data_IF_101689561569
#
_entry.id   IF_101689561569
#
_cell.length_a   1.000
_cell.length_b   1.000
_cell.length_c   1.000
_cell.angle_alpha   90.00
_cell.angle_beta   90.00
_cell.angle_gamma   90.00
#
_symmetry.space_group_name_H-M   'P 1'
#
loop_
_entity.id
_entity.type
_entity.pdbx_description
1 polymer ?
#
# COMPACT_ATOMS: atom_id res chain seq x y z
N UNK A 1 13.29 2.45 -2.13
CA UNK A 1 12.38 1.94 -0.94
C UNK A 1 13.06 2.13 0.30
N UNK A 2 12.79 2.38 1.00
CA UNK A 2 13.45 2.78 2.53
C UNK A 2 13.37 1.68 3.44
N UNK A 3 12.64 0.35 3.08
CA UNK A 3 12.78 -0.49 3.57
C UNK A 3 13.68 -1.43 3.64
N UNK A 4 15.00 -1.13 2.58
CA UNK A 4 15.78 -2.34 2.19
C UNK A 4 15.27 -3.43 1.71
N UNK A 5 14.47 -3.80 1.47
CA UNK A 5 13.23 -5.09 1.12
C UNK A 5 13.44 -4.81 -0.40
N UNK A 6 13.87 -6.55 -0.81
CA UNK A 6 12.97 -6.81 -2.26
C UNK A 6 11.85 -7.03 -2.50
N UNK A 7 11.21 -6.37 -3.75
CA UNK A 7 10.19 -6.31 -4.04
C UNK A 7 9.63 -7.81 -3.95
N UNK A 8 9.91 -8.91 -3.97
CA UNK A 8 10.12 -10.37 -3.48
C UNK A 8 9.54 -10.56 -2.41
N UNK A 9 9.62 -9.59 -1.07
CA UNK A 9 9.79 -9.87 0.24
C UNK A 9 8.32 -9.84 0.33
N UNK A 10 7.74 -10.94 1.05
CA UNK A 10 6.04 -11.61 1.40
C UNK A 10 5.92 -10.17 2.02
N UNK A 11 6.11 -9.08 2.59
CA UNK A 11 5.82 -8.29 3.37
C UNK A 11 5.32 -6.68 2.15
N UNK A 12 5.72 -7.22 1.13
CA UNK A 12 5.70 -6.39 -0.33
C UNK A 12 4.33 -6.64 -1.14
N UNK A 13 4.12 -7.65 -0.43
CA UNK A 13 3.05 -8.36 -1.80
C UNK A 13 3.80 -10.01 -1.90
N UNK A 14 5.44 -9.67 -2.47
CA UNK A 14 5.69 -11.06 -2.86
C UNK A 14 5.88 -11.65 -3.59
N UNK A 15 6.19 -12.66 -3.52
CA UNK A 15 5.86 -14.17 -4.74
C UNK A 15 4.29 -14.33 -5.30
N UNK A 16 3.47 -13.93 -4.18
CA UNK A 16 2.02 -14.29 -4.12
C UNK A 16 1.00 -13.01 -5.25
N UNK A 17 1.81 -11.69 -5.59
CA UNK A 17 1.69 -10.92 -6.40
C UNK A 17 2.26 -11.81 -8.05
N UNK A 18 3.08 -12.21 -8.04
CA UNK A 18 3.72 -13.20 -9.30
C UNK A 18 3.13 -14.28 -9.47
N UNK A 19 2.53 -14.96 -8.54
CA UNK A 19 1.30 -16.20 -8.89
C UNK A 19 -0.09 -16.22 -8.97
N UNK A 20 -0.10 -15.00 -9.02
CA UNK A 20 -1.57 -14.13 -9.60
C UNK A 20 -1.32 -14.22 -11.48
N UNK A 21 0.05 -13.79 -11.58
CA UNK A 21 0.07 -14.25 -13.19
C UNK A 21 0.58 -15.36 -13.50
N UNK A 22 0.38 -16.50 -13.27
CA UNK A 22 1.00 -17.69 -13.73
C UNK A 22 2.14 -18.18 -13.18
N UNK A 23 3.15 -17.16 -12.83
CA UNK A 23 4.64 -17.36 -11.73
C UNK A 23 4.62 -18.04 -10.36
N UNK A 24 3.98 -18.60 -10.14
CA UNK A 24 3.65 -19.23 -8.62
C UNK A 24 5.26 -20.44 -8.89
N UNK A 25 5.84 -20.13 -7.82
CA UNK A 25 7.11 -20.61 -7.17
C UNK A 25 6.66 -21.65 -6.65
N UNK A 26 7.29 -22.87 -5.97
CA UNK A 26 7.10 -24.17 -5.29
C UNK A 26 7.78 -24.04 -4.45
N UNK A 27 8.98 -23.16 -4.07
CA UNK A 27 9.61 -22.43 -3.05
C UNK A 27 9.57 -21.05 -2.70
N UNK A 28 9.93 -20.55 -1.19
CA UNK A 28 9.96 -19.52 -0.72
C UNK A 28 11.14 -18.76 -1.96
N UNK A 29 11.08 -17.56 -1.89
CA UNK A 29 12.32 -16.91 -2.90
C UNK A 29 13.26 -16.76 -1.97
N UNK A 30 14.53 -16.97 -2.47
CA UNK A 30 16.09 -16.84 -1.46
C UNK A 30 16.53 -15.70 -1.77
N UNK A 31 16.89 -14.80 -0.72
CA UNK A 31 18.04 -13.08 -0.77
C UNK A 31 19.53 -13.78 -0.23
N UNK A 32 20.24 -13.29 -0.86
CA UNK A 32 21.31 -12.60 -0.02
C UNK A 32 21.63 -10.94 0.45
N UNK A 33 22.19 -10.89 1.64
CA UNK A 33 21.97 -9.89 2.18
C UNK A 33 23.52 -9.30 2.18
N UNK A 34 23.57 -7.96 1.28
CA UNK A 34 24.61 -7.14 1.27
C UNK A 34 24.98 -6.29 2.28
N UNK A 35 26.18 -5.83 2.81
CA UNK A 35 26.92 -5.26 4.18
C UNK A 35 25.97 -4.26 4.21
N UNK A 36 25.38 -3.54 3.61
CA UNK A 36 24.17 -2.33 4.30
C UNK A 36 22.98 -2.80 4.14
N UNK A 37 22.48 -4.32 4.55
CA UNK A 37 21.44 -4.85 4.50
C UNK A 37 20.38 -4.77 3.48
N UNK A 38 20.69 -4.62 2.44
CA UNK A 38 19.78 -4.50 0.83
C UNK A 38 20.06 -6.40 0.33
N UNK A 39 18.65 -6.79 0.48
CA UNK A 39 18.04 -7.96 -0.24
C UNK A 39 18.13 -7.86 -1.40
N UNK A 40 19.30 -9.11 -2.18
CA UNK A 40 18.90 -9.48 -3.50
C UNK A 40 18.87 -10.90 -3.93
N UNK A 41 17.86 -10.73 -5.03
CA UNK A 41 17.26 -12.30 -5.27
C UNK A 41 18.41 -13.25 -5.62
N UNK A 42 18.56 -14.22 -5.24
CA UNK A 42 19.44 -15.01 -5.40
C UNK A 42 18.83 -16.32 -6.61
N UNK A 43 18.07 -16.58 -5.90
CA UNK A 43 16.94 -18.17 -6.74
C UNK A 43 15.53 -17.39 -6.68
N UNK A 44 14.47 -17.76 -7.47
CA UNK A 44 13.05 -17.70 -7.49
C UNK A 44 12.66 -19.22 -8.54
N UNK A 45 11.33 -19.38 -7.97
CA UNK A 45 10.95 -20.88 -8.69
C UNK A 45 11.37 -22.07 -7.54
N UNK A 46 11.19 -23.41 -7.84
CA UNK A 46 10.84 -23.65 -9.52
C UNK A 46 9.88 -23.09 -9.86
N UNK A 47 9.25 -22.25 -11.00
CA UNK A 47 8.09 -21.92 -11.56
C UNK A 47 7.94 -22.95 -12.73
N UNK A 48 6.72 -23.93 -12.88
CA UNK A 48 6.76 -25.05 -13.67
C UNK A 48 8.26 -26.12 -13.79
N UNK A 49 8.85 -26.25 -12.99
CA UNK A 49 9.91 -27.19 -12.46
C UNK A 49 10.98 -26.55 -13.04
N UNK A 50 11.66 -25.06 -13.48
CA UNK A 50 12.26 -24.18 -13.59
C UNK A 50 12.70 -23.13 -12.54
N UNK A 51 14.11 -23.15 -12.14
CA UNK A 51 14.65 -22.36 -11.54
C UNK A 51 14.88 -21.03 -11.98
N UNK A 52 15.14 -19.70 -11.91
CA UNK A 52 15.00 -18.69 -12.60
C UNK A 52 16.33 -17.46 -11.55
N UNK A 53 16.83 -16.88 -12.38
CA UNK A 53 17.18 -15.59 -12.17
C UNK A 53 16.68 -14.52 -11.87
N UNK A 54 17.01 -13.39 -11.18
CA UNK A 54 16.25 -12.68 -11.62
C UNK A 54 15.74 -11.72 -12.67
N UNK A 55 17.12 -11.75 -13.73
CA UNK A 55 16.56 -11.28 -15.05
C UNK A 55 16.03 -12.48 -15.98
N UNK A 56 15.51 -13.57 -15.60
CA UNK A 56 14.58 -14.23 -16.08
C UNK A 56 13.42 -13.84 -14.96
N UNK A 57 12.88 -13.78 -14.86
CA UNK A 57 12.31 -13.82 -13.74
C UNK A 57 11.34 -12.28 -13.72
N UNK A 58 12.07 -11.72 -14.17
CA UNK A 58 11.77 -10.08 -14.62
C UNK A 58 11.08 -9.94 -15.88
N UNK A 59 11.88 -11.27 -17.01
CA UNK A 59 11.65 -11.41 -18.06
C UNK A 59 10.23 -12.31 -18.25
N UNK A 60 9.73 -12.49 -17.38
CA UNK A 60 8.28 -13.95 -17.36
C UNK A 60 7.78 -12.78 -17.04
N UNK A 61 8.07 -12.04 -16.00
CA UNK A 61 6.96 -11.31 -15.44
C UNK A 61 6.29 -10.27 -16.21
N UNK A 62 7.55 -9.77 -17.12
CA UNK A 62 6.96 -8.54 -18.07
C UNK A 62 5.94 -9.00 -19.36
N UNK A 63 6.58 -10.15 -19.62
CA UNK A 63 5.26 -11.42 -20.47
C UNK A 63 4.06 -11.42 -20.02
N UNK A 64 4.19 -11.65 -18.72
CA UNK A 64 2.96 -12.23 -18.08
C UNK A 64 2.27 -11.40 -17.67
N UNK A 65 2.53 -10.19 -17.22
CA UNK A 65 1.39 -9.24 -16.76
C UNK A 65 0.88 -8.36 -17.94
N UNK A 66 -0.73 -8.67 -18.18
CA UNK A 66 -0.80 -8.04 -19.29
C UNK A 66 -0.82 -6.52 -19.23
N UNK A 67 -0.91 -6.14 -20.56
CA UNK A 67 -0.85 -4.90 -21.10
C UNK A 67 -2.09 -3.79 -20.21
N UNK A 68 -3.04 -3.99 -20.33
CA UNK A 68 -4.37 -3.71 -19.76
C UNK A 68 -4.05 -3.49 -18.07
N UNK A 69 -3.42 -4.23 -17.16
CA UNK A 69 -3.02 -4.09 -16.06
C UNK A 69 -2.10 -3.33 -15.86
N UNK A 70 -1.19 -2.88 -16.56
CA UNK A 70 0.22 -2.01 -16.82
C UNK A 70 -0.25 -0.85 -16.67
N UNK A 71 -1.39 -0.62 -17.67
CA UNK A 71 -1.88 0.76 -18.11
C UNK A 71 -2.96 0.73 -17.13
N UNK A 72 -3.83 -0.33 -16.58
CA UNK A 72 -4.53 0.26 -15.21
C UNK A 72 -3.86 0.96 -14.22
N UNK A 73 -2.84 0.64 -13.85
CA UNK A 73 -1.81 0.92 -12.86
C UNK A 73 -1.43 2.23 -13.11
N UNK A 74 -0.88 2.58 -14.29
CA UNK A 74 -0.08 3.75 -14.95
C UNK A 74 -1.36 4.66 -14.90
N UNK A 75 -2.35 4.69 -14.96
CA UNK A 75 -3.97 5.69 -14.66
C UNK A 75 -4.35 5.94 -14.00
N UNK A 76 -3.42 5.41 -12.96
CA UNK A 76 -3.93 5.58 -11.44
C UNK A 76 -3.73 7.39 -10.83
N UNK A 77 -4.95 7.92 -10.05
CA UNK A 77 -4.15 9.14 -9.77
C UNK A 77 -3.67 8.95 -8.53
N UNK A 78 -2.71 9.39 -8.28
CA UNK A 78 -2.57 9.43 -6.30
C UNK A 78 -2.70 10.19 -5.53
N UNK A 79 -3.80 10.61 -5.72
CA UNK A 79 -4.74 11.14 -4.67
C UNK A 79 -5.91 11.13 -5.32
N UNK A 80 -6.85 11.72 -4.70
CA UNK A 80 -8.47 11.88 -5.76
C UNK A 80 -9.12 13.26 -4.03
N UNK A 81 -9.62 14.02 -4.86
CA UNK A 81 -10.40 15.31 -3.91
C UNK A 81 -11.38 15.29 -4.01
N UNK A 82 -12.36 15.48 -2.80
CA UNK A 82 -14.25 15.02 -3.44
C UNK A 82 -14.80 15.94 -1.90
N UNK A 83 -15.15 16.77 -2.21
CA UNK A 83 -15.99 18.11 -1.24
C UNK A 83 -14.83 18.16 -0.25
N UNK A 84 -14.64 17.88 0.84
CA UNK A 84 -13.79 18.24 1.84
C UNK A 84 -12.78 16.96 2.67
N UNK A 85 -13.12 16.33 1.53
CA UNK A 85 -12.08 14.57 1.86
C UNK A 85 -11.22 14.51 0.92
N UNK A 86 -9.79 14.25 1.29
CA UNK A 86 -8.44 13.80 0.36
C UNK A 86 -8.35 12.19 0.60
N UNK A 87 -8.47 11.81 -0.14
CA UNK A 87 -8.02 10.26 -0.42
C UNK A 87 -6.62 10.00 -0.92
N UNK A 88 -5.38 9.60 -0.05
CA UNK A 88 -4.15 9.57 -0.51
C UNK A 88 -4.29 7.98 -0.15
N UNK A 89 -2.98 7.52 -0.67
CA UNK A 89 -2.46 6.21 -0.15
C UNK A 89 -1.60 6.15 1.36
N UNK A 90 -0.82 6.94 1.74
CA UNK A 90 0.10 7.10 2.85
C UNK A 90 -0.69 8.39 3.62
N UNK A 91 -0.85 9.26 2.95
CA UNK A 91 -0.74 10.75 3.90
C UNK A 91 -0.10 11.88 2.88
N UNK A 92 -0.07 12.84 3.47
CA UNK A 92 0.76 13.88 2.79
C UNK A 92 1.77 15.02 3.69
N UNK A 93 2.69 15.37 3.20
CA UNK A 93 3.74 16.39 3.77
C UNK A 93 2.90 17.72 4.63
N UNK A 94 2.82 17.84 6.13
CA UNK A 94 1.90 19.18 6.86
C UNK A 94 3.02 20.22 6.13
N UNK A 95 1.85 21.01 5.85
CA UNK A 95 2.26 22.39 5.68
C UNK A 95 2.66 22.72 4.12
N UNK A 96 2.86 21.69 3.28
CA UNK A 96 3.34 21.58 1.90
C UNK A 96 1.95 21.35 0.89
N UNK A 97 1.80 22.64 -0.05
CA UNK A 97 0.12 22.34 -0.96
C UNK A 97 0.56 21.20 -1.93
N UNK A 98 -0.61 20.58 -1.86
CA UNK A 98 -1.41 19.34 -2.56
C UNK A 98 -0.62 19.37 -3.82
N UNK A 99 -0.47 19.93 -4.68
CA UNK A 99 0.17 20.24 -5.96
C UNK A 99 1.46 20.27 -5.75
N UNK A 100 2.00 20.65 -4.42
CA UNK A 100 4.18 20.33 -4.26
C UNK A 100 3.91 19.23 -3.51
N UNK A 101 3.65 18.67 -3.18
CA UNK A 101 3.56 17.40 -2.65
C UNK A 101 4.41 16.14 -3.57
N UNK A 102 4.84 15.50 -3.00
CA UNK A 102 6.44 14.72 -3.67
C UNK A 102 5.64 13.26 -3.49
N UNK A 103 5.19 12.56 -4.58
CA UNK A 103 5.10 11.21 -4.59
C UNK A 103 5.52 10.14 -3.83
N UNK A 104 6.96 10.11 -3.59
CA UNK A 104 7.11 9.22 -2.11
C UNK A 104 6.22 9.64 -1.02
N UNK A 105 6.22 10.72 -0.75
CA UNK A 105 5.44 11.19 0.65
C UNK A 105 4.00 10.38 0.79
N UNK A 106 3.66 10.78 -0.45
CA UNK A 106 1.88 10.36 -1.05
C UNK A 106 1.74 8.54 -0.91
N UNK A 107 2.75 8.15 -1.02
CA UNK A 107 2.68 6.58 -1.37
C UNK A 107 3.47 6.05 -0.10
N UNK A 108 4.49 6.75 0.67
CA UNK A 108 5.03 5.97 1.63
C UNK A 108 5.39 7.18 3.02
N UNK A 109 4.79 8.00 3.03
CA UNK A 109 4.84 9.06 4.50
C UNK A 109 4.44 8.37 5.75
N UNK A 110 5.24 8.37 6.80
CA UNK A 110 4.68 8.12 8.08
C UNK A 110 5.26 9.02 8.91
N UNK A 111 6.57 9.13 9.47
CA UNK A 111 6.88 10.49 9.86
C UNK A 111 6.68 11.63 9.08
N UNK A 112 6.18 12.39 10.93
CA UNK A 112 6.16 13.71 10.96
C UNK A 112 4.71 14.06 9.99
N UNK A 113 3.11 13.00 9.53
CA UNK A 113 2.91 12.94 8.93
C UNK A 113 1.71 12.63 10.22
N UNK A 114 2.20 11.38 10.77
CA UNK A 114 0.97 10.45 11.33
C UNK A 114 0.98 10.90 12.66
N UNK A 115 1.95 11.86 13.28
CA UNK A 115 2.25 12.96 14.82
C UNK A 115 1.45 14.16 14.74
N UNK A 116 1.12 14.78 13.31
CA UNK A 116 0.60 15.99 12.93
C UNK A 116 -1.02 16.24 13.61
N UNK A 117 -1.19 16.85 14.54
CA UNK A 117 -2.53 17.18 15.06
C UNK A 117 -3.03 18.02 14.36
N UNK A 118 -2.54 19.14 12.93
CA UNK A 118 -2.97 20.26 12.85
C UNK A 118 -3.92 20.42 11.72
N UNK A 119 -4.94 21.36 11.55
CA UNK A 119 -5.80 21.00 10.26
C UNK A 119 -4.93 20.95 9.44
N UNK A 120 -5.28 19.97 8.28
CA UNK A 120 -4.96 20.12 6.90
C UNK A 120 -5.58 20.60 6.04
N UNK A 121 -6.75 21.47 6.29
CA UNK A 121 -7.77 21.81 5.46
C UNK A 121 -8.60 21.03 4.65
N UNK A 122 -8.50 19.90 4.81
CA UNK A 122 -9.14 19.05 4.52
C UNK A 122 -9.31 17.68 5.22
N UNK A 123 -10.01 16.39 5.89
CA UNK A 123 -10.24 15.64 5.72
C UNK A 123 -9.11 14.72 5.44
N UNK A 124 -8.11 13.66 5.58
CA UNK A 124 -7.21 12.96 4.90
C UNK A 124 -7.52 11.53 5.45
N UNK A 125 -8.23 11.14 4.25
CA UNK A 125 -8.00 9.94 4.04
C UNK A 125 -7.17 8.51 3.88
N UNK A 126 -6.29 7.93 3.94
CA UNK A 126 -5.46 7.71 4.11
C UNK A 126 -5.15 6.02 4.51
N UNK A 127 -4.18 5.19 4.04
CA UNK A 127 -4.00 3.58 4.64
C UNK A 127 -3.16 3.67 4.49
N UNK A 128 -2.45 2.63 4.33
CA UNK A 128 -0.52 2.03 4.33
C UNK A 128 0.23 1.72 5.51
N UNK A 129 -0.72 2.68 6.72
CA UNK A 129 -0.36 2.34 8.37
C UNK A 129 -1.07 1.41 8.86
N UNK A 130 -0.63 -0.18 8.52
CA UNK A 130 -1.76 -0.71 8.78
C UNK A 130 -2.20 -0.69 10.74
N UNK A 131 -3.35 -0.91 11.36
CA UNK A 131 -4.05 -0.79 12.97
C UNK A 131 -4.36 -1.91 13.27
N UNK A 132 -5.00 -2.21 13.98
CA UNK A 132 -6.10 -3.49 14.32
C UNK A 132 -7.52 -3.01 13.81
N UNK A 133 -7.82 -1.57 13.79
CA UNK A 133 -8.70 -1.19 13.41
C UNK A 133 -9.16 0.44 12.22
N UNK A 134 -9.95 0.05 11.95
CA UNK A 134 -9.79 1.63 11.16
C UNK A 134 -10.02 2.95 12.32
N UNK A 135 -9.42 4.05 12.31
CA UNK A 135 -9.32 5.34 13.31
C UNK A 135 -9.28 6.52 12.82
N UNK A 136 -10.28 7.33 13.33
CA UNK A 136 -10.07 8.67 13.04
C UNK A 136 -9.24 9.30 13.77
N UNK A 137 -8.51 10.40 13.70
CA UNK A 137 -7.84 11.20 14.63
C UNK A 137 -8.03 12.66 14.44
N UNK A 138 -9.28 13.13 14.16
CA UNK A 138 -9.57 14.63 13.52
C UNK A 138 -8.87 15.16 12.86
N UNK A 139 -8.09 14.87 11.94
CA UNK A 139 -7.31 15.55 11.22
C UNK A 139 -7.36 14.54 9.93
N UNK A 140 -7.33 13.69 10.01
CA UNK A 140 -7.42 12.29 9.47
C UNK A 140 -8.03 10.89 9.79
N UNK A 141 -8.45 9.95 8.17
CA UNK A 141 -9.08 8.90 9.23
C UNK A 141 -8.23 7.86 8.31
N UNK A 142 -7.60 7.13 9.24
CA UNK A 142 -6.91 5.79 8.32
C UNK A 142 -7.71 4.44 8.51
N UNK A 143 -8.03 3.82 7.18
CA UNK A 143 -8.94 2.74 6.86
C UNK A 143 -8.15 1.57 6.76
N UNK A 144 -6.46 1.54 7.08
CA UNK A 144 -5.43 0.00 6.92
C UNK A 144 -6.17 -0.51 7.92
N UNK A 145 -7.20 -1.62 8.03
CA UNK A 145 -7.52 -2.53 9.15
C UNK A 145 -6.36 -3.58 8.79
N UNK A 146 -5.31 -3.62 8.61
CA UNK A 146 -4.47 -4.82 8.34
C UNK A 146 -4.87 -6.33 7.66
N UNK A 147 -5.61 -5.79 6.34
CA UNK A 147 -6.21 -6.63 5.76
C UNK A 147 -5.12 -7.48 4.76
N UNK A 148 -4.42 -7.25 4.41
CA UNK A 148 -2.71 -7.71 4.13
C UNK A 148 -2.15 -8.49 4.88
N UNK A 149 -2.12 -8.34 6.23
CA UNK A 149 -1.92 -9.51 7.33
C UNK A 149 -3.29 -10.40 7.80
N UNK A 150 -4.07 -10.66 7.15
CA UNK A 150 -5.46 -11.54 7.55
C UNK A 150 -6.55 -11.27 8.27
N UNK A 151 -6.30 -9.67 8.72
CA UNK A 151 -7.81 -9.14 9.43
C UNK A 151 -8.54 -8.66 8.18
N UNK A 152 -9.97 -8.45 7.89
CA UNK A 152 -10.80 -8.15 7.54
C UNK A 152 -10.28 -6.53 6.76
N UNK A 153 -10.44 -6.40 5.80
CA UNK A 153 -11.04 -5.06 4.99
C UNK A 153 -11.91 -4.33 5.12
N UNK A 154 -11.85 -2.79 5.76
CA UNK A 154 -12.27 -1.85 6.07
C UNK A 154 -12.93 -0.96 4.89
N UNK A 155 -14.18 -1.04 4.68
CA UNK A 155 -14.70 0.15 3.74
C UNK A 155 -15.34 1.10 4.68
N UNK A 156 -15.13 2.48 4.39
CA UNK A 156 -15.78 3.42 5.16
C UNK A 156 -16.71 4.37 4.30
N UNK A 157 -17.44 4.58 4.62
CA UNK A 157 -18.81 5.84 4.81
C UNK A 157 -18.59 7.29 5.49
N UNK A 158 -18.21 8.05 4.55
CA UNK A 158 -18.47 9.42 4.90
C UNK A 158 -19.66 10.31 4.57
N UNK A 159 -20.11 10.88 5.21
CA UNK A 159 -21.52 11.74 4.65
C UNK A 159 -21.69 13.09 5.88
N UNK A 160 -21.10 14.41 5.18
CA UNK A 160 -21.09 15.40 5.93
C UNK A 160 -19.68 15.29 7.30
N UNK A 161 -20.06 15.63 8.39
CA UNK A 161 -19.51 15.35 9.97
C UNK A 161 -19.23 14.22 9.96
N UNK A 162 -19.51 13.21 9.44
CA UNK A 162 -19.51 11.80 9.85
C UNK A 162 -18.86 10.80 8.99
N UNK A 163 -18.01 9.90 9.88
CA UNK A 163 -17.30 8.83 9.43
C UNK A 163 -18.36 7.59 9.59
N UNK A 164 -17.81 6.14 8.83
CA UNK A 164 -18.13 5.49 9.55
C UNK A 164 -17.52 3.88 9.04
N UNK A 165 -17.24 3.06 9.67
CA UNK A 165 -16.49 1.61 9.22
C UNK A 165 -17.83 0.62 9.14
N UNK A 166 -17.58 0.72 7.98
CA UNK A 166 -18.88 -0.60 7.61
C UNK A 166 -18.48 -2.09 7.81
N UNK A 167 -18.77 -2.76 7.92
CA UNK A 167 -18.59 -4.08 9.01
C UNK A 167 -19.89 -5.10 9.05
N UNK A 168 -19.45 -6.29 9.22
CA UNK A 168 -20.66 -7.16 9.07
C UNK A 168 -22.02 -6.79 10.22
N UNK A 169 -21.94 -6.33 11.00
CA UNK A 169 -22.70 -5.37 12.05
C UNK A 169 -23.59 -3.95 11.76
N UNK A 170 -22.88 -4.03 10.34
CA UNK A 170 -23.47 -2.79 9.64
C UNK A 170 -22.51 -1.55 10.00
N UNK A 171 -23.23 -0.61 10.28
CA UNK A 171 -22.54 1.16 10.07
C UNK A 171 -21.68 1.34 11.66
N UNK A 172 -20.69 1.46 12.08
CA UNK A 172 -19.95 1.54 13.51
C UNK A 172 -19.26 3.00 13.33
N UNK A 173 -19.69 4.00 13.85
CA UNK A 173 -19.32 5.05 13.75
C UNK A 173 -17.89 5.49 14.40
N UNK A 174 -16.99 6.15 13.77
CA UNK A 174 -15.50 6.40 13.51
C UNK A 174 -15.15 7.59 14.77
N UNK A 175 -15.42 7.69 15.76
CA UNK A 175 -15.64 8.82 17.07
C UNK A 175 -13.74 9.44 16.49
N UNK A 176 -13.67 10.79 16.48
CA UNK A 176 -13.17 11.87 16.40
C UNK A 176 -11.43 11.11 17.88
N UNK A 177 -10.30 10.78 17.49
CA UNK A 177 -9.75 10.69 18.55
C UNK A 177 -8.45 11.77 18.79
#
# INVERSE_FOLDING_TARGET
IKSKLSWLNPRLGGAATLASYGLAATRPPEFLKGREGHETLSRFGPVNGTELSAQELVGMAAEAVPDAHIRFLADLQLFQEVDHLLFVHAGIRPGVALADQKVDDLIWIRDGFLEDPRDHGMLVVHGHTALDAARHYGNRVNIDSSAGYGLPITAARFDADRCWALNEAGRQLLHPH
#
